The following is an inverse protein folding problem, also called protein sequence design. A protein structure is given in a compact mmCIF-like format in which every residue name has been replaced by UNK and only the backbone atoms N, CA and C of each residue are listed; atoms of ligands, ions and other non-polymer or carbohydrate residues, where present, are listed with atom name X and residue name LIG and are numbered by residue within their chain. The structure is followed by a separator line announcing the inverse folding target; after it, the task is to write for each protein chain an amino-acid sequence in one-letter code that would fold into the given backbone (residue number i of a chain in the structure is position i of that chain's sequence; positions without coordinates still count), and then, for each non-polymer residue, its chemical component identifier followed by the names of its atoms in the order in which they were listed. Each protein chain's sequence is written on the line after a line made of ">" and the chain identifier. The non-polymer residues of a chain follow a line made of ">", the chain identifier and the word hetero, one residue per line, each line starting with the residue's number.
data_IF_396111295248
#
_entry.id   IF_396111295248
#
_cell.length_a   1.000
_cell.length_b   1.000
_cell.length_c   1.000
_cell.angle_alpha   90.00
_cell.angle_beta   90.00
_cell.angle_gamma   90.00
#
_symmetry.space_group_name_H-M   'P 1'
#
loop_
_entity.id
_entity.type
_entity.pdbx_description
1 polymer ?
#
# COMPACT_ATOMS: atom_id res chain seq x y z
N UNK A 1 4.72 3.41 44.91
CA UNK A 1 5.41 3.17 43.50
C UNK A 1 4.06 3.70 42.62
N UNK A 2 3.88 4.93 41.92
CA UNK A 2 2.49 5.07 40.85
C UNK A 2 2.86 4.57 39.62
N UNK A 3 2.34 3.78 38.95
CA UNK A 3 2.14 3.49 37.10
C UNK A 3 1.64 4.57 37.00
N UNK A 4 1.84 5.35 35.85
CA UNK A 4 1.60 6.36 35.25
C UNK A 4 1.16 5.80 33.55
N UNK A 5 0.11 5.35 33.75
CA UNK A 5 -1.04 4.81 32.21
C UNK A 5 -0.96 6.04 31.51
N UNK A 6 -0.31 6.24 30.62
CA UNK A 6 -1.01 7.59 29.96
C UNK A 6 -2.02 6.93 28.50
N UNK A 7 -3.40 7.54 28.34
CA UNK A 7 -4.08 6.54 27.74
C UNK A 7 -4.09 7.64 26.57
N UNK A 8 -3.33 8.09 25.81
CA UNK A 8 -3.44 9.29 24.67
C UNK A 8 -4.52 8.56 23.83
N UNK A 9 -5.98 8.89 24.00
CA UNK A 9 -6.72 8.88 22.65
C UNK A 9 -6.72 10.23 21.89
N UNK A 10 -5.75 10.21 21.13
CA UNK A 10 -6.20 11.65 20.21
C UNK A 10 -7.16 10.83 19.07
N UNK A 11 -8.61 11.33 19.35
CA UNK A 11 -9.86 11.21 18.30
C UNK A 11 -9.83 12.25 17.35
N UNK A 12 -9.32 12.48 16.39
CA UNK A 12 -8.70 13.22 15.80
C UNK A 12 -9.60 12.50 13.96
N UNK A 13 -10.88 13.66 14.24
CA UNK A 13 -11.91 13.66 13.62
C UNK A 13 -11.72 14.49 12.44
N UNK A 14 -10.66 13.72 11.43
CA UNK A 14 -10.29 14.04 10.30
C UNK A 14 -11.32 14.10 9.05
N UNK A 15 -11.92 15.12 8.69
CA UNK A 15 -13.55 15.55 7.73
C UNK A 15 -12.81 15.18 6.67
N UNK A 16 -12.70 14.04 5.89
CA UNK A 16 -12.08 13.41 4.68
C UNK A 16 -12.87 14.20 3.66
N UNK A 17 -12.20 15.42 3.16
CA UNK A 17 -13.23 15.86 2.10
C UNK A 17 -13.00 14.66 0.97
N UNK A 18 -14.23 13.87 0.63
CA UNK A 18 -14.27 12.76 -0.72
C UNK A 18 -14.11 13.30 -1.96
N UNK A 19 -13.18 13.50 -2.19
CA UNK A 19 -12.38 13.74 -3.46
C UNK A 19 -12.67 12.90 -4.85
N UNK A 20 -14.35 13.03 -5.07
CA UNK A 20 -14.38 12.07 -6.37
C UNK A 20 -13.66 11.85 -6.93
N UNK A 21 -12.15 11.04 -7.74
CA UNK A 21 -11.84 11.59 -8.61
C UNK A 21 -12.43 10.41 -9.50
N UNK A 22 -12.33 11.32 -10.44
CA UNK A 22 -12.92 11.30 -12.01
C UNK A 22 -12.37 9.87 -12.81
N UNK A 23 -12.72 8.87 -13.10
CA UNK A 23 -12.45 8.28 -14.35
C UNK A 23 -11.91 8.34 -15.75
N UNK A 24 -10.47 9.22 -15.75
CA UNK A 24 -10.27 9.96 -16.69
C UNK A 24 -8.71 9.30 -17.07
N UNK A 25 -8.88 8.91 -18.55
CA UNK A 25 -7.19 8.26 -18.97
C UNK A 25 -6.65 7.25 -18.47
N UNK A 26 -6.21 5.80 -19.35
CA UNK A 26 -6.04 4.53 -18.81
C UNK A 26 -4.66 5.36 -19.28
N UNK A 27 -3.95 5.87 -18.46
CA UNK A 27 -2.36 5.89 -18.30
C UNK A 27 -1.94 4.54 -17.85
N UNK A 28 -1.02 4.28 -18.61
CA UNK A 28 -0.71 2.79 -18.38
C UNK A 28 0.55 3.27 -17.34
N UNK A 29 0.12 3.35 -16.09
CA UNK A 29 1.29 3.13 -14.83
C UNK A 29 2.43 2.14 -15.28
N UNK A 30 3.53 2.52 -14.89
CA UNK A 30 4.61 2.16 -15.05
C UNK A 30 5.04 1.06 -13.82
N UNK A 31 5.44 -0.26 -13.41
CA UNK A 31 5.24 -1.17 -12.60
C UNK A 31 6.60 -1.27 -12.23
N UNK A 32 7.46 -0.14 -11.50
CA UNK A 32 9.13 -1.11 -11.70
C UNK A 32 9.38 -1.79 -10.61
N UNK A 33 8.16 -2.63 -9.88
CA UNK A 33 8.74 -3.43 -9.02
C UNK A 33 7.61 -5.04 -9.36
N UNK A 34 6.36 -4.97 -10.40
CA UNK A 34 5.84 -5.71 -10.63
C UNK A 34 4.52 -5.77 -10.01
N UNK A 35 4.09 -4.98 -9.29
CA UNK A 35 3.46 -4.43 -8.47
C UNK A 35 1.84 -3.62 -9.26
N UNK A 36 1.21 -3.53 -8.55
CA UNK A 36 -0.46 -2.73 -8.84
C UNK A 36 0.24 -1.22 -8.66
N UNK A 37 0.14 -0.76 -9.04
CA UNK A 37 0.22 0.80 -8.71
C UNK A 37 -1.12 1.52 -8.88
N UNK A 38 -1.10 3.13 -8.10
CA UNK A 38 -2.31 3.88 -7.68
C UNK A 38 -1.53 5.16 -7.25
N UNK A 39 -2.31 5.67 -8.07
CA UNK A 39 -2.13 7.44 -7.65
C UNK A 39 -2.58 7.78 -6.29
N UNK A 40 -2.00 8.67 -5.26
CA UNK A 40 -2.07 9.38 -4.07
C UNK A 40 -1.86 10.27 -3.80
N UNK A 41 -2.55 11.72 -4.53
CA UNK A 41 -2.05 12.68 -4.45
C UNK A 41 -0.89 13.25 -5.62
N UNK A 42 0.02 13.99 -5.13
CA UNK A 42 0.94 14.44 -5.81
C UNK A 42 1.86 12.71 -5.90
N UNK A 43 1.90 11.89 -5.18
CA UNK A 43 2.69 10.60 -5.58
C UNK A 43 1.73 9.42 -6.28
N UNK A 44 2.49 8.21 -6.07
CA UNK A 44 2.10 7.28 -6.57
C UNK A 44 2.52 5.90 -5.45
N UNK A 45 1.31 4.65 -5.42
CA UNK A 45 2.19 3.97 -4.45
C UNK A 45 1.77 2.75 -5.59
N UNK A 46 3.07 2.07 -4.90
CA UNK A 46 2.84 0.67 -5.74
C UNK A 46 2.72 -0.71 -4.88
N UNK A 47 2.01 -1.81 -4.69
CA UNK A 47 1.78 -2.77 -3.86
C UNK A 47 2.11 -4.30 -5.04
N UNK A 48 3.05 -5.03 -4.45
CA UNK A 48 3.32 -6.02 -4.86
C UNK A 48 2.59 -7.18 -3.82
N UNK A 49 2.13 -8.23 -3.73
CA UNK A 49 1.79 -9.44 -2.72
C UNK A 49 2.42 -11.00 -3.31
N UNK A 50 3.63 -11.17 -3.05
CA UNK A 50 4.05 -12.73 -3.37
C UNK A 50 4.44 -13.51 -2.24
N UNK A 51 3.89 -14.81 -1.91
CA UNK A 51 4.29 -15.68 -0.90
C UNK A 51 3.81 -15.09 0.52
N UNK A 52 2.91 -14.28 0.48
CA UNK A 52 2.37 -13.67 1.75
C UNK A 52 3.39 -12.42 2.55
N UNK A 53 4.39 -12.07 1.26
CA UNK A 53 4.60 -10.88 1.93
C UNK A 53 4.10 -9.45 0.90
N UNK A 54 3.92 -8.99 1.75
CA UNK A 54 3.23 -7.31 0.86
C UNK A 54 4.70 -6.55 1.13
N UNK A 55 4.91 -5.86 -0.12
CA UNK A 55 5.85 -5.09 -1.17
C UNK A 55 5.24 -4.18 -1.22
N UNK A 56 5.48 -2.34 -0.26
CA UNK A 56 5.23 -1.40 -0.58
C UNK A 56 6.07 -0.58 -0.90
N UNK A 57 5.97 0.54 -1.97
CA UNK A 57 6.75 1.33 -2.57
C UNK A 57 5.97 3.11 -2.75
N UNK A 58 7.16 3.84 -2.11
CA UNK A 58 6.40 5.31 -2.75
C UNK A 58 6.82 5.86 -3.84
N UNK A 59 6.49 6.03 -4.29
CA UNK A 59 6.76 6.46 -6.25
C UNK A 59 6.29 8.54 -6.43
N UNK A 60 7.05 8.85 -6.88
CA UNK A 60 6.97 10.40 -7.52
C UNK A 60 6.10 10.64 -8.52
N UNK A 61 5.70 11.77 -8.77
CA UNK A 61 4.82 11.98 -9.79
C UNK A 61 4.87 11.54 -11.05
N UNK A 62 6.09 11.22 -10.97
CA UNK A 62 6.68 10.46 -12.48
C UNK A 62 6.85 8.95 -12.44
N UNK A 63 6.11 8.01 -11.27
CA UNK A 63 6.39 7.22 -11.11
C UNK A 63 7.94 6.53 -10.80
N UNK A 64 9.15 7.73 -10.60
CA UNK A 64 10.38 6.65 -9.99
C UNK A 64 10.20 6.55 -8.00
N UNK A 65 10.35 5.36 -8.03
CA UNK A 65 10.79 5.41 -6.64
C UNK A 65 11.65 6.03 -5.62
N UNK A 66 10.97 6.50 -5.07
CA UNK A 66 11.80 7.66 -3.67
C UNK A 66 12.24 6.80 -2.51
N UNK A 67 13.28 7.10 -2.24
CA UNK A 67 14.05 6.43 -1.07
C UNK A 67 12.90 6.24 0.63
N UNK A 68 13.40 5.43 0.75
CA UNK A 68 13.09 5.03 2.47
C UNK A 68 13.16 5.64 3.56
N UNK A 69 14.33 6.27 3.49
CA UNK A 69 14.94 6.85 4.36
C UNK A 69 14.44 8.86 4.14
N UNK A 70 13.73 8.56 5.69
CA UNK A 70 12.94 9.78 6.35
C UNK A 70 11.42 9.55 5.84
N UNK A 71 11.35 8.23 4.92
CA UNK A 71 9.90 7.52 5.16
C UNK A 71 9.34 6.82 5.91
N UNK A 72 8.06 6.95 6.36
CA UNK A 72 7.84 5.93 7.06
C UNK A 72 5.96 5.56 6.26
N UNK A 73 6.03 3.65 6.45
CA UNK A 73 5.12 3.22 5.98
C UNK A 73 3.95 3.01 7.23
N UNK A 74 2.69 2.26 6.82
CA UNK A 74 1.17 1.50 7.36
C UNK A 74 0.95 1.65 6.89
N UNK A 75 -0.05 0.27 7.07
CA UNK A 75 -1.41 -0.18 6.63
C UNK A 75 -2.51 -0.95 7.32
N UNK A 76 -3.37 -0.27 6.99
CA UNK A 76 -4.52 -1.00 7.65
C UNK A 76 -4.96 -2.02 6.83
N UNK A 77 -5.18 -3.24 7.40
CA UNK A 77 -5.65 -4.39 6.51
C UNK A 77 -6.80 -4.89 7.14
N UNK A 78 -7.62 -4.94 6.10
CA UNK A 78 -9.02 -5.45 6.00
C UNK A 78 -8.82 -6.83 5.52
N UNK A 79 -8.91 -8.36 6.93
CA UNK A 79 -9.71 -9.24 6.94
C UNK A 79 -10.73 -10.21 6.15
N UNK A 80 -10.95 -11.24 5.61
CA UNK A 80 -11.84 -11.64 4.96
C UNK A 80 -13.08 -11.70 6.29
N UNK A 81 -13.06 -11.61 7.38
CA UNK A 81 -13.70 -11.72 8.48
C UNK A 81 -14.62 -10.63 8.80
N UNK A 82 -14.26 -9.60 7.91
CA UNK A 82 -14.58 -7.65 8.24
C UNK A 82 -13.52 -7.04 8.91
N UNK A 83 -12.73 -7.81 9.85
CA UNK A 83 -11.85 -7.00 10.85
C UNK A 83 -10.82 -6.38 10.05
N UNK A 84 -10.54 -4.94 10.64
CA UNK A 84 -9.86 -4.39 10.33
C UNK A 84 -8.31 -4.12 11.29
N UNK A 85 -6.78 -4.41 10.91
CA UNK A 85 -6.05 -4.15 11.97
C UNK A 85 -4.65 -3.37 11.16
N UNK A 86 -4.22 -2.40 11.67
CA UNK A 86 -3.06 -0.95 11.70
C UNK A 86 -2.01 -2.11 11.57
N UNK A 87 -1.18 -1.82 10.78
CA UNK A 87 0.45 -2.11 10.84
C UNK A 87 1.61 -1.28 10.12
N UNK A 88 2.47 -1.28 11.00
CA UNK A 88 3.96 -0.31 10.28
C UNK A 88 4.39 -1.36 9.34
N UNK A 89 4.92 -0.91 8.14
CA UNK A 89 5.42 -1.49 7.02
C UNK A 89 7.11 -1.22 7.78
N UNK A 90 7.81 -2.36 7.43
CA UNK A 90 9.28 -2.39 7.75
C UNK A 90 10.17 -1.79 6.60
N UNK A 91 11.00 -1.34 7.03
CA UNK A 91 11.40 -0.88 5.62
C UNK A 91 12.60 -1.72 5.10
N UNK A 92 12.69 -2.02 3.65
CA UNK A 92 13.40 -3.14 3.02
C UNK A 92 14.30 -2.73 2.17
N UNK A 93 15.51 -2.84 2.05
CA UNK A 93 16.50 -1.99 1.04
C UNK A 93 16.65 -0.77 1.26
N UNK A 94 16.43 0.03 0.49
CA UNK A 94 16.74 1.77 0.18
C UNK A 94 15.32 2.19 -0.50
N UNK A 95 14.61 1.38 -0.74
CA UNK A 95 13.12 2.37 -1.16
C UNK A 95 12.01 1.55 -0.66
N UNK A 96 12.24 0.41 -0.61
CA UNK A 96 10.65 -0.76 -0.47
C UNK A 96 10.58 -0.69 1.19
N UNK A 97 9.28 -1.11 1.07
CA UNK A 97 8.58 -1.60 2.73
C UNK A 97 7.65 -2.40 3.06
N UNK A 98 7.80 -3.59 4.09
CA UNK A 98 7.54 -4.61 3.75
C UNK A 98 6.76 -5.30 5.30
N UNK A 99 5.87 -6.11 4.87
CA UNK A 99 4.70 -6.53 5.86
C UNK A 99 4.46 -8.31 5.79
N UNK A 100 5.26 -9.17 6.59
CA UNK A 100 4.74 -10.38 6.17
C UNK A 100 3.45 -10.91 6.69
N UNK A 101 2.36 -11.10 5.56
CA UNK A 101 0.76 -11.83 6.25
C UNK A 101 1.05 -13.08 6.77
N UNK A 102 0.23 -13.67 7.70
CA UNK A 102 -0.31 -14.63 8.75
C UNK A 102 -1.14 -15.30 7.36
N UNK A 103 -0.33 -16.21 6.65
CA UNK A 103 -0.98 -17.24 5.36
C UNK A 103 -2.09 -18.52 6.09
N UNK A 104 -1.80 -18.62 7.58
CA UNK A 104 -3.44 -19.23 7.77
C UNK A 104 -4.48 -18.00 7.53
N UNK A 105 -4.95 -16.78 7.63
CA UNK A 105 -6.02 -15.53 7.23
C UNK A 105 -6.48 -15.60 6.03
N UNK A 106 -7.11 -14.57 5.54
CA UNK A 106 -7.69 -14.52 4.35
C UNK A 106 -7.87 -12.88 4.99
N UNK A 107 -7.33 -12.17 3.76
CA UNK A 107 -7.31 -11.00 3.77
C UNK A 107 -8.17 -10.49 1.97
N UNK A 108 -9.08 -9.15 2.39
CA UNK A 108 -9.63 -8.62 1.26
C UNK A 108 -8.81 -7.16 0.88
N UNK A 109 -8.38 -6.18 1.40
CA UNK A 109 -7.95 -4.99 1.37
C UNK A 109 -6.29 -4.54 2.21
N UNK A 110 -5.62 -3.48 1.33
CA UNK A 110 -4.84 -2.91 2.61
C UNK A 110 -5.06 -1.78 1.43
N UNK A 111 -5.23 -0.31 3.02
CA UNK A 111 -5.09 0.97 2.75
C UNK A 111 -3.78 0.90 2.75
N UNK A 112 -2.57 1.76 2.25
CA UNK A 112 -1.24 1.59 2.42
C UNK A 112 -1.61 2.95 2.50
N UNK A 113 -0.24 3.66 3.44
CA UNK A 113 -0.35 4.84 3.50
C UNK A 113 1.19 5.21 4.37
N UNK A 114 1.78 6.28 3.08
CA UNK A 114 2.74 7.09 3.56
C UNK A 114 3.20 8.61 3.91
N UNK A 115 3.95 8.72 4.37
CA UNK A 115 4.73 9.89 4.79
C UNK A 115 5.50 10.23 4.94
N UNK A 116 5.52 11.65 4.69
CA UNK A 116 7.73 11.66 3.53
C UNK A 116 7.68 13.34 3.71
N UNK A 117 8.03 13.82 4.62
CA UNK A 117 8.79 15.12 5.04
C UNK A 117 7.29 16.06 5.12
N UNK A 118 6.33 15.58 6.09
CA UNK A 118 5.36 16.04 6.37
C UNK A 118 3.79 15.59 5.32
N UNK A 119 4.01 15.50 4.53
CA UNK A 119 3.27 14.82 3.12
C UNK A 119 2.86 13.61 3.55
N UNK A 120 1.18 13.32 3.20
CA UNK A 120 0.63 11.83 3.03
C UNK A 120 0.51 11.65 2.00
N UNK A 121 1.25 10.29 1.42
CA UNK A 121 0.08 9.42 0.50
C UNK A 121 -0.76 8.61 0.78
N UNK A 122 -2.31 8.23 0.32
CA UNK A 122 -2.34 6.68 0.57
C UNK A 122 -3.42 6.77 -0.59
N UNK A 123 -3.42 5.05 -0.48
CA UNK A 123 -4.36 4.52 -1.77
C UNK A 123 -4.20 2.80 -1.34
N UNK A 124 -5.86 2.43 -1.58
CA UNK A 124 -6.65 1.15 -1.37
C UNK A 124 -6.17 0.07 -2.56
N UNK A 125 -5.29 -0.88 -1.74
CA UNK A 125 -5.34 -2.12 -2.53
C UNK A 125 -5.91 -3.46 -1.78
N UNK A 126 -6.05 -4.11 -3.43
CA UNK A 126 -6.73 -5.63 -3.40
C UNK A 126 -5.90 -6.57 -2.89
N UNK A 127 -6.24 -7.23 -1.84
CA UNK A 127 -5.35 -8.54 -1.74
C UNK A 127 -5.98 -9.89 -1.91
N UNK A 128 -7.48 -10.06 -2.33
CA UNK A 128 -8.06 -10.89 -2.57
C UNK A 128 -7.59 -11.75 -4.23
N UNK A 129 -6.91 -10.93 -4.68
CA UNK A 129 -5.94 -11.21 -6.07
C UNK A 129 -5.00 -12.33 -5.85
N UNK A 130 -5.38 -13.59 -6.63
CA UNK A 130 -4.30 -14.76 -6.81
C UNK A 130 -3.20 -14.04 -7.89
N UNK A 131 -1.56 -13.98 -7.39
CA UNK A 131 -0.38 -13.30 -8.73
C UNK A 131 -1.46 -13.71 -9.97
N UNK A 132 -1.43 -12.44 -10.86
CA UNK A 132 -1.59 -12.34 -12.11
C UNK A 132 -0.36 -13.50 -12.34
N UNK A 133 -0.58 -14.73 -12.88
CA UNK A 133 0.60 -15.23 -13.96
C UNK A 133 1.21 -14.06 -14.63
N UNK A 134 2.44 -14.10 -14.71
CA UNK A 134 3.09 -13.83 -16.16
C UNK A 134 2.44 -14.08 -17.07
N UNK A 135 2.25 -13.43 -18.35
CA UNK A 135 1.29 -13.39 -19.61
C UNK A 135 2.34 -14.14 -19.70
N UNK A 136 1.77 -15.63 -19.85
CA UNK A 136 2.57 -16.91 -20.52
C UNK A 136 1.99 -16.50 -22.18
N UNK A 137 2.89 -16.31 -22.70
CA UNK A 137 3.28 -16.42 -24.74
C UNK A 137 2.97 -17.19 -24.83
N UNK A 138 1.54 -17.44 -25.04
CA UNK A 138 0.69 -18.59 -26.27
C UNK A 138 -0.17 -18.00 -26.36
N UNK A 139 -1.25 -18.31 -26.96
CA UNK A 139 -0.42 -18.92 -28.76
C UNK A 139 -1.59 -17.93 -29.53
N UNK A 140 -1.60 -17.91 -30.88
CA UNK A 140 -1.15 -18.94 -31.99
C UNK A 140 -0.82 -18.57 -33.72
N UNK A 141 -0.02 -19.27 -34.02
CA UNK A 141 0.07 -18.90 -35.70
C UNK A 141 -1.39 -19.35 -36.41
N UNK A 142 -1.50 -18.52 -37.44
CA UNK A 142 -2.64 -19.37 -38.40
C UNK A 142 -2.55 -18.11 -39.56
#
# INVERSE_FOLDING_TARGET
>A
MKKITILMTVMLIATFTTFAQHSGGNHKHGSPHGGTVKSAGDFHIEVSVKDGMVMAYLLDGKEKTIKNTGVTGTAVIQMADGKTSTISLSPSGNEGFMYTLDKTKKYNKAIVTFTSAGKTASASFDLTTKAKPAADGHNHQH
#
